data_IF_904860107782
#
_entry.id   IF_904860107782
#
_cell.length_a   1.000
_cell.length_b   1.000
_cell.length_c   1.000
_cell.angle_alpha   90.00
_cell.angle_beta   90.00
_cell.angle_gamma   90.00
#
_symmetry.space_group_name_H-M   'P 1'
#
loop_
_entity.id
_entity.type
_entity.pdbx_description
1 polymer ?
#
# COMPACT_ATOMS: atom_id res chain seq x y z
N UNK A 1 19.03 19.57 59.37
CA UNK A 1 18.67 18.65 59.04
C UNK A 1 19.39 17.92 57.81
N UNK A 2 19.05 16.83 57.51
CA UNK A 2 19.73 15.47 56.47
C UNK A 2 19.32 15.30 55.18
N UNK A 3 19.63 15.68 53.89
CA UNK A 3 18.84 15.14 52.84
C UNK A 3 17.94 14.11 52.77
N UNK A 4 18.79 13.23 53.54
CA UNK A 4 17.43 11.68 53.65
C UNK A 4 16.14 11.98 54.59
N UNK A 5 16.43 13.56 55.34
CA UNK A 5 15.12 13.63 56.42
C UNK A 5 14.28 14.58 55.24
N UNK A 6 14.77 15.02 54.57
CA UNK A 6 13.76 15.74 53.67
C UNK A 6 13.18 14.78 52.81
N UNK A 7 13.85 13.91 52.07
CA UNK A 7 13.11 12.77 51.33
C UNK A 7 12.54 12.17 52.37
N UNK A 8 12.30 11.62 53.67
CA UNK A 8 11.39 11.05 54.42
C UNK A 8 10.05 12.31 54.79
N UNK A 9 10.13 13.40 54.35
CA UNK A 9 9.09 14.30 54.65
C UNK A 9 8.32 14.32 53.68
N UNK A 10 8.08 14.11 52.37
CA UNK A 10 7.54 14.56 51.51
C UNK A 10 6.04 13.37 51.15
N UNK A 11 4.76 13.92 50.71
CA UNK A 11 3.47 12.89 51.03
C UNK A 11 3.53 11.76 49.82
N UNK A 12 3.01 10.64 50.24
CA UNK A 12 2.65 9.32 49.62
C UNK A 12 2.32 9.05 48.52
N UNK A 13 2.18 10.22 47.63
CA UNK A 13 2.07 10.27 46.01
C UNK A 13 3.43 10.27 45.22
N UNK A 14 4.45 9.47 45.64
CA UNK A 14 5.86 9.45 44.91
C UNK A 14 5.40 7.91 44.29
N UNK A 15 5.85 7.83 43.09
CA UNK A 15 6.25 6.96 42.46
C UNK A 15 7.25 5.72 43.05
N UNK A 16 7.10 4.59 43.27
CA UNK A 16 7.95 3.72 44.10
C UNK A 16 9.06 3.73 43.18
N UNK A 17 10.29 3.82 44.40
CA UNK A 17 11.88 4.12 43.48
C UNK A 17 11.96 2.45 42.68
N UNK A 18 11.69 1.53 42.71
CA UNK A 18 11.28 0.80 41.84
C UNK A 18 10.44 1.07 39.62
N UNK A 19 9.91 1.64 40.12
CA UNK A 19 9.33 2.70 38.82
C UNK A 19 10.02 3.54 38.27
N UNK A 20 11.49 4.06 39.01
CA UNK A 20 12.07 5.26 38.75
C UNK A 20 13.55 4.69 37.78
N UNK A 21 14.05 3.60 38.25
CA UNK A 21 14.76 2.88 37.62
C UNK A 21 14.22 2.06 36.05
N UNK A 22 15.22 2.34 35.24
CA UNK A 22 14.55 1.72 33.51
C UNK A 22 15.55 -0.03 33.71
N UNK A 23 14.53 -0.63 33.92
CA UNK A 23 15.38 -2.23 34.00
C UNK A 23 15.67 -2.43 32.62
N UNK A 24 16.30 -3.41 32.29
CA UNK A 24 16.33 -4.90 31.38
C UNK A 24 15.15 -5.44 30.46
N UNK A 25 14.43 -5.26 31.42
CA UNK A 25 12.86 -6.03 30.81
C UNK A 25 11.74 -4.66 30.31
N UNK A 26 12.35 -3.24 31.24
CA UNK A 26 11.39 -2.03 30.45
C UNK A 26 11.61 -1.48 29.33
N UNK A 27 13.10 -1.53 28.89
CA UNK A 27 13.68 -1.52 27.59
C UNK A 27 13.89 -2.57 26.74
N UNK A 28 13.25 -3.83 27.59
CA UNK A 28 12.42 -4.96 25.81
C UNK A 28 11.45 -4.63 25.53
N UNK A 29 10.43 -3.82 26.96
CA UNK A 29 9.45 -3.72 26.34
C UNK A 29 8.80 -2.52 25.61
N UNK A 30 9.91 -1.66 25.48
CA UNK A 30 9.58 -0.14 24.68
C UNK A 30 10.54 -0.33 23.68
N UNK A 31 11.30 -1.39 23.22
CA UNK A 31 11.95 -1.66 22.11
C UNK A 31 10.31 -2.12 21.47
N UNK A 32 9.80 -3.18 22.32
CA UNK A 32 8.53 -4.63 21.24
C UNK A 32 7.51 -2.99 21.12
N UNK A 33 7.51 -2.43 22.07
CA UNK A 33 6.02 -1.30 21.32
C UNK A 33 6.68 0.07 21.31
N UNK A 34 8.11 0.30 20.54
CA UNK A 34 8.30 0.92 19.22
C UNK A 34 8.49 0.17 18.13
N UNK A 35 8.52 -1.37 17.85
CA UNK A 35 8.64 -1.74 16.72
C UNK A 35 7.08 -2.13 16.26
N UNK A 36 6.64 -2.27 17.26
CA UNK A 36 4.65 -2.58 16.74
C UNK A 36 3.99 -1.55 16.45
N UNK A 37 4.66 -0.13 17.23
CA UNK A 37 4.21 1.39 17.04
C UNK A 37 4.82 1.60 15.52
N UNK A 38 6.06 1.13 15.32
CA UNK A 38 6.41 1.41 13.69
C UNK A 38 5.77 0.49 12.53
N UNK A 39 5.41 -0.81 12.84
CA UNK A 39 4.45 -1.91 12.10
C UNK A 39 3.31 -0.72 11.66
N UNK A 40 2.41 -0.68 12.44
CA UNK A 40 1.13 0.49 12.63
C UNK A 40 1.63 1.64 11.32
N UNK A 41 2.63 1.93 11.96
CA UNK A 41 2.47 3.44 11.06
C UNK A 41 3.21 2.92 9.51
N UNK A 42 3.98 1.88 9.52
CA UNK A 42 4.36 1.84 8.02
C UNK A 42 2.91 1.21 7.12
N UNK A 43 1.77 -0.10 8.07
CA UNK A 43 0.86 -0.30 7.80
C UNK A 43 -0.23 0.85 6.98
N UNK A 44 -0.25 2.24 7.69
CA UNK A 44 -0.90 3.36 7.64
C UNK A 44 -0.39 4.39 6.28
N UNK A 45 1.14 3.88 5.93
CA UNK A 45 1.78 4.39 4.92
C UNK A 45 1.90 3.95 3.58
N UNK A 46 1.37 2.31 4.23
CA UNK A 46 1.66 1.36 3.13
C UNK A 46 0.51 1.63 1.42
N UNK A 47 -0.46 2.49 1.88
CA UNK A 47 -1.61 2.46 0.23
C UNK A 47 -0.55 4.02 -0.42
N UNK A 48 0.03 4.69 0.33
CA UNK A 48 1.09 5.74 0.12
C UNK A 48 2.42 5.77 -0.73
N UNK A 49 3.23 4.53 0.00
CA UNK A 49 4.24 4.09 -0.52
C UNK A 49 3.86 2.86 -1.57
N UNK A 50 2.47 2.29 -1.31
CA UNK A 50 2.05 1.48 -2.20
C UNK A 50 2.50 1.59 -4.09
N UNK A 51 3.23 1.44 -5.05
CA UNK A 51 3.78 1.42 -6.15
C UNK A 51 2.85 1.27 -7.07
N UNK A 52 2.02 2.35 -7.32
CA UNK A 52 1.12 2.54 -8.36
C UNK A 52 1.35 1.36 -9.52
N UNK A 53 0.26 0.27 -9.63
CA UNK A 53 0.54 -0.64 -10.99
C UNK A 53 0.95 -0.58 -11.69
N UNK A 54 2.03 -1.08 -12.56
CA UNK A 54 2.20 -0.67 -14.12
C UNK A 54 0.73 -0.78 -14.87
N UNK A 55 1.14 -0.80 -15.67
CA UNK A 55 -0.01 -0.50 -17.33
C UNK A 55 0.08 -1.98 -17.79
N UNK A 56 1.67 -2.35 -17.02
CA UNK A 56 1.66 -4.48 -17.86
C UNK A 56 0.23 -5.22 -17.05
N UNK A 57 1.06 -4.73 -15.54
CA UNK A 57 0.31 -5.58 -14.68
C UNK A 57 -1.40 -5.29 -14.59
N UNK A 58 -1.78 -4.06 -14.79
CA UNK A 58 -2.85 -3.51 -14.87
C UNK A 58 -3.48 -4.25 -16.19
N UNK A 59 -3.32 -4.45 -17.27
CA UNK A 59 -3.42 -5.40 -18.67
C UNK A 59 -3.12 -6.96 -18.45
N UNK A 60 -2.27 -7.34 -17.81
CA UNK A 60 -2.37 -8.94 -17.78
C UNK A 60 -3.29 -8.90 -16.66
N UNK A 61 -3.64 -8.06 -15.90
CA UNK A 61 -5.41 -8.32 -15.18
C UNK A 61 -7.07 -8.50 -16.13
N UNK A 62 -6.65 -7.72 -16.88
CA UNK A 62 -7.80 -7.79 -18.06
C UNK A 62 -7.98 -9.31 -18.57
N UNK A 63 -6.99 -10.30 -18.75
CA UNK A 63 -6.39 -11.54 -19.68
C UNK A 63 -7.87 -12.61 -19.53
N UNK A 64 -8.43 -12.94 -17.99
CA UNK A 64 -9.93 -13.47 -17.98
C UNK A 64 -10.99 -12.45 -17.68
N UNK A 65 -11.40 -11.77 -18.71
CA UNK A 65 -12.51 -11.19 -18.33
C UNK A 65 -12.84 -11.44 -20.28
N UNK A 66 -14.27 -11.69 -20.61
CA UNK A 66 -14.74 -11.35 -22.41
C UNK A 66 -14.30 -10.35 -22.89
N UNK A 67 -14.37 -10.92 -24.30
CA UNK A 67 -12.99 -9.94 -24.91
C UNK A 67 -14.04 -8.35 -25.03
N UNK A 68 -15.14 -8.18 -25.43
CA UNK A 68 -16.18 -7.05 -24.90
C UNK A 68 -15.54 -6.19 -23.92
N UNK A 69 -15.64 -7.00 -22.99
CA UNK A 69 -15.25 -6.69 -21.22
C UNK A 69 -13.62 -5.92 -20.97
N UNK A 70 -13.24 -6.94 -21.94
CA UNK A 70 -11.46 -6.37 -22.19
C UNK A 70 -10.98 -5.16 -22.77
N UNK A 71 -12.27 -5.26 -23.89
CA UNK A 71 -11.70 -3.89 -24.82
C UNK A 71 -12.35 -2.66 -23.82
N UNK A 72 -13.30 -2.64 -23.32
CA UNK A 72 -13.69 -1.61 -22.09
C UNK A 72 -13.11 -1.21 -21.13
N UNK A 73 -12.50 -2.29 -20.32
CA UNK A 73 -11.58 -2.27 -19.47
C UNK A 73 -10.10 -1.54 -19.87
N UNK A 74 -9.65 -1.61 -20.82
CA UNK A 74 -8.47 -1.19 -21.44
C UNK A 74 -8.66 0.34 -22.21
N UNK A 75 -10.14 0.34 -22.50
CA UNK A 75 -10.44 1.65 -22.84
C UNK A 75 -10.31 2.79 -21.49
N UNK A 76 -10.97 2.34 -20.60
CA UNK A 76 -10.77 2.82 -19.74
C UNK A 76 -8.74 2.73 -18.70
N UNK A 77 -8.54 2.38 -19.46
CA UNK A 77 -6.88 2.56 -18.79
C UNK A 77 -6.65 3.19 -19.55
N UNK A 78 -6.78 3.71 -21.01
CA UNK A 78 -5.90 4.39 -21.86
C UNK A 78 -6.56 5.90 -21.87
N UNK A 79 -7.74 5.79 -21.13
CA UNK A 79 -8.94 6.89 -21.52
C UNK A 79 -9.57 7.10 -22.84
N UNK A 80 -9.38 5.93 -23.77
CA UNK A 80 -10.09 5.91 -25.20
C UNK A 80 -10.02 4.73 -25.94
N UNK A 81 -10.80 4.19 -26.39
CA UNK A 81 -10.92 3.26 -27.21
C UNK A 81 -10.10 3.55 -28.60
N UNK A 82 -8.83 2.42 -29.04
CA UNK A 82 -8.35 1.92 -29.80
C UNK A 82 -9.18 1.85 -31.22
N UNK A 83 -8.90 2.48 -32.58
CA UNK A 83 -9.82 1.97 -33.28
C UNK A 83 -9.89 0.54 -33.81
N UNK A 84 -9.16 -0.35 -34.14
CA UNK A 84 -8.66 -1.55 -33.91
C UNK A 84 -9.09 -2.21 -33.11
N UNK A 85 -9.61 -2.08 -31.96
CA UNK A 85 -10.75 -2.69 -31.17
C UNK A 85 -11.92 -2.28 -31.13
N UNK A 86 -12.16 -1.63 -31.73
CA UNK A 86 -14.20 -1.54 -32.13
C UNK A 86 -14.60 -2.45 -32.50
N UNK A 87 -14.29 -3.73 -33.40
CA UNK A 87 -14.87 -4.96 -33.81
C UNK A 87 -14.83 -5.16 -32.42
N UNK A 88 -14.10 -5.58 -31.72
CA UNK A 88 -14.25 -6.28 -30.40
C UNK A 88 -14.89 -5.82 -29.46
N UNK A 89 -15.24 -4.68 -29.30
CA UNK A 89 -15.98 -4.13 -28.48
C UNK A 89 -17.69 -4.04 -28.72
N UNK A 90 -17.77 -3.66 -29.88
CA UNK A 90 -19.04 -3.49 -30.71
C UNK A 90 -19.75 -4.72 -31.29
N UNK A 91 -19.01 -5.47 -31.62
CA UNK A 91 -19.09 -6.45 -32.64
C UNK A 91 -18.91 -7.97 -31.97
N UNK A 92 -18.16 -8.04 -30.57
CA UNK A 92 -17.78 -9.52 -30.50
C UNK A 92 -16.66 -9.94 -31.05
N UNK A 93 -15.94 -9.38 -32.15
CA UNK A 93 -14.97 -10.13 -32.82
C UNK A 93 -14.01 -10.67 -32.36
N UNK A 94 -13.55 -12.19 -32.34
CA UNK A 94 -12.98 -12.30 -31.54
C UNK A 94 -11.61 -12.02 -31.87
N UNK A 95 -10.69 -12.32 -31.13
CA UNK A 95 -8.95 -11.45 -30.89
C UNK A 95 -8.26 -12.37 -30.48
N UNK A 96 -6.96 -13.15 -30.90
CA UNK A 96 -5.58 -13.42 -30.01
C UNK A 96 -5.10 -12.58 -29.12
N UNK A 97 -5.20 -12.96 -27.64
CA UNK A 97 -4.53 -12.63 -26.82
C UNK A 97 -3.43 -11.24 -26.98
N UNK A 98 -2.31 -12.09 -27.34
CA UNK A 98 -1.20 -11.18 -27.88
C UNK A 98 -1.23 -10.49 -29.16
N UNK A 99 -2.74 -10.31 -30.00
CA UNK A 99 -2.48 -9.10 -31.12
C UNK A 99 -2.86 -8.10 -30.08
N UNK A 100 -4.26 -8.26 -28.96
CA UNK A 100 -5.10 -7.52 -28.38
C UNK A 100 -3.60 -6.65 -27.24
N UNK A 101 -2.45 -7.38 -26.83
CA UNK A 101 -1.73 -6.61 -26.05
C UNK A 101 -0.82 -5.54 -26.94
N UNK A 102 -0.40 -6.26 -28.34
CA UNK A 102 0.20 -5.58 -28.81
C UNK A 102 -0.64 -4.06 -29.44
N UNK A 103 -2.00 -3.84 -29.84
CA UNK A 103 -2.54 -2.91 -29.51
C UNK A 103 -2.40 -1.91 -28.25
N UNK A 104 -3.06 -2.80 -27.46
CA UNK A 104 -2.93 -2.02 -26.35
C UNK A 104 -1.52 -1.16 -25.95
N UNK A 105 -0.34 -2.18 -26.41
CA UNK A 105 0.74 -0.96 -26.32
C UNK A 105 1.35 -0.37 -27.20
N UNK A 106 1.53 -0.55 -28.14
CA UNK A 106 0.93 0.32 -29.48
C UNK A 106 0.53 1.56 -29.05
N UNK A 107 -1.19 1.62 -28.66
CA UNK A 107 -1.77 3.03 -28.11
C UNK A 107 -1.21 3.73 -27.15
N UNK A 108 -1.05 2.87 -25.69
CA UNK A 108 -0.38 3.41 -24.42
C UNK A 108 1.04 4.55 -25.35
N UNK A 109 1.92 3.86 -26.38
CA UNK A 109 3.37 4.19 -26.38
C UNK A 109 3.07 5.53 -27.57
N UNK A 110 1.84 6.09 -28.06
CA UNK A 110 1.55 6.93 -29.11
C UNK A 110 1.09 8.34 -28.05
N UNK A 111 0.61 7.79 -26.92
CA UNK A 111 0.33 8.51 -26.03
C UNK A 111 1.23 9.36 -25.50
N UNK A 112 2.60 8.73 -24.86
CA UNK A 112 3.24 9.07 -24.07
C UNK A 112 4.16 9.83 -25.63
#
# INVERSE_FOLDING_TARGET
MTPSELIAALPPGRLPPALLDLGPADLLALFGAGLVLAGLVAAAASPLLARRPSFRARLAATRGLPPAERALALARLLGHLPPALHGVAYRGEPIADAAFERIARAAKRRRR
#
